data_IF_109320389411
#
_entry.id   IF_109320389411
#
_cell.length_a   1.000
_cell.length_b   1.000
_cell.length_c   1.000
_cell.angle_alpha   90.00
_cell.angle_beta   90.00
_cell.angle_gamma   90.00
#
_symmetry.space_group_name_H-M   'P 1'
#
loop_
_entity.id
_entity.type
_entity.pdbx_description
1 polymer ?
#
# COMPACT_ATOMS: atom_id res chain seq x y z
N UNK A 1 -23.95 30.05 -46.01
CA UNK A 1 -22.82 29.44 -45.20
C UNK A 1 -23.38 28.98 -43.98
N UNK A 2 -23.24 27.19 -44.53
CA UNK A 2 -23.42 26.11 -43.69
C UNK A 2 -22.19 25.85 -42.32
N UNK A 3 -22.44 26.21 -40.77
CA UNK A 3 -21.52 25.81 -40.19
C UNK A 3 -21.78 24.58 -39.27
N UNK A 4 -20.68 23.99 -39.47
CA UNK A 4 -20.65 22.54 -38.46
C UNK A 4 -19.49 22.49 -37.36
N UNK A 5 -20.47 22.32 -36.47
CA UNK A 5 -20.08 22.70 -34.71
C UNK A 5 -19.69 20.86 -34.63
N UNK A 6 -18.68 20.56 -34.78
CA UNK A 6 -17.99 19.23 -34.20
C UNK A 6 -17.77 19.49 -32.61
N UNK A 7 -18.40 18.39 -31.52
CA UNK A 7 -18.52 18.92 -30.38
C UNK A 7 -17.14 17.99 -30.87
N UNK A 8 -15.86 17.87 -30.28
CA UNK A 8 -15.07 17.10 -29.55
C UNK A 8 -15.44 16.40 -28.33
N UNK A 9 -15.36 15.54 -28.08
CA UNK A 9 -15.72 14.50 -27.01
C UNK A 9 -14.53 14.77 -26.57
N UNK A 10 -14.63 15.53 -25.11
CA UNK A 10 -13.19 14.98 -24.64
C UNK A 10 -13.57 13.97 -23.80
N UNK A 11 -12.37 12.92 -24.26
CA UNK A 11 -11.87 11.64 -23.68
C UNK A 11 -11.40 12.17 -22.16
N UNK A 12 -12.34 11.38 -21.52
CA UNK A 12 -11.92 11.84 -20.40
C UNK A 12 -10.47 10.72 -20.10
N UNK A 13 -9.36 11.57 -19.87
CA UNK A 13 -8.47 10.83 -19.21
C UNK A 13 -8.31 10.12 -18.13
N UNK A 14 -7.61 8.35 -18.39
CA UNK A 14 -7.86 7.58 -18.05
C UNK A 14 -7.71 7.31 -16.56
N UNK A 15 -8.48 6.92 -15.34
CA UNK A 15 -8.13 7.34 -14.16
C UNK A 15 -7.03 6.16 -14.14
N UNK A 16 -5.58 6.23 -13.37
CA UNK A 16 -4.89 4.95 -12.99
C UNK A 16 -5.20 5.21 -11.32
N UNK A 17 -4.71 3.79 -11.03
CA UNK A 17 -4.52 3.79 -9.47
C UNK A 17 -3.74 2.70 -9.41
N UNK A 18 -3.29 2.90 -8.12
CA UNK A 18 -1.51 1.32 -7.28
C UNK A 18 -2.12 0.37 -8.04
N UNK A 19 -1.65 -0.55 -8.49
CA UNK A 19 -2.14 -2.05 -8.80
C UNK A 19 -0.74 -3.11 -8.03
N UNK A 20 -1.70 -4.51 -7.89
CA UNK A 20 -0.78 -5.72 -6.89
C UNK A 20 -1.11 -6.78 -7.28
N UNK A 21 -0.42 -7.77 -6.51
CA UNK A 21 -1.00 -9.37 -7.29
C UNK A 21 -2.41 -9.52 -6.01
N UNK A 22 -3.66 -9.88 -6.52
CA UNK A 22 -4.75 -9.49 -5.50
C UNK A 22 -5.01 -10.57 -4.16
N UNK A 23 -5.14 -10.00 -3.06
CA UNK A 23 -4.91 -10.32 -1.75
C UNK A 23 -3.46 -9.90 -1.20
N UNK A 24 -2.61 -9.71 -2.16
CA UNK A 24 -1.29 -9.52 -1.19
C UNK A 24 -1.13 -8.54 -0.68
N UNK A 25 -1.95 -6.73 -1.01
CA UNK A 25 -2.04 -5.54 -0.22
C UNK A 25 -2.87 -5.88 1.00
N UNK A 26 -4.04 -7.03 1.38
CA UNK A 26 -4.97 -7.45 2.12
C UNK A 26 -4.30 -8.16 3.45
N UNK A 27 -3.52 -9.28 2.90
CA UNK A 27 -2.84 -10.18 3.73
C UNK A 27 -1.59 -9.38 4.40
N UNK A 28 -0.62 -8.20 3.46
CA UNK A 28 0.53 -7.43 4.14
C UNK A 28 -0.14 -6.21 5.25
N UNK A 29 -1.19 -5.77 4.87
CA UNK A 29 -1.80 -4.54 5.55
C UNK A 29 -2.49 -5.36 7.30
N UNK A 30 -3.47 -6.34 7.15
CA UNK A 30 -3.80 -7.55 8.25
C UNK A 30 -2.72 -7.36 8.65
N UNK A 31 -1.52 -7.83 8.40
CA UNK A 31 -0.37 -8.31 9.20
C UNK A 31 0.25 -7.09 9.95
N UNK A 32 0.28 -6.34 9.56
CA UNK A 32 0.89 -5.01 9.87
C UNK A 32 0.02 -4.18 10.61
N UNK A 33 -1.83 -4.47 11.00
CA UNK A 33 -2.72 -4.29 12.03
C UNK A 33 -2.97 -4.93 13.28
N UNK A 34 -3.05 -6.33 13.01
CA UNK A 34 -3.02 -7.51 13.98
C UNK A 34 -2.05 -7.16 14.73
N UNK A 35 -0.54 -7.38 14.23
CA UNK A 35 0.40 -7.16 15.10
C UNK A 35 0.59 -5.90 16.23
N UNK A 36 -0.23 -5.09 15.75
CA UNK A 36 -0.19 -3.74 16.49
C UNK A 36 -0.86 -3.80 18.37
N UNK A 37 -1.84 -5.38 18.43
CA UNK A 37 -1.69 -5.67 19.46
C UNK A 37 -1.10 -5.60 20.47
N UNK A 38 -1.13 -4.93 21.58
CA UNK A 38 -0.28 -5.84 22.76
C UNK A 38 -1.10 -5.70 23.83
N UNK A 39 -0.55 -6.75 24.65
CA UNK A 39 -0.93 -6.79 26.16
C UNK A 39 -0.38 -6.15 27.30
N UNK A 40 -0.42 -5.14 28.19
CA UNK A 40 0.14 -4.61 29.13
C UNK A 40 1.71 -4.39 28.60
N UNK A 41 1.77 -3.72 27.32
CA UNK A 41 2.57 -3.06 26.53
C UNK A 41 3.79 -4.37 25.84
N UNK A 42 3.53 -5.72 26.21
CA UNK A 42 4.00 -7.00 25.59
C UNK A 42 3.18 -7.01 24.26
N UNK A 43 3.84 -7.36 22.91
CA UNK A 43 3.76 -7.46 21.91
C UNK A 43 2.87 -8.78 21.86
N UNK A 44 1.30 -9.07 21.20
CA UNK A 44 1.04 -9.85 21.71
C UNK A 44 0.25 -10.57 19.80
N UNK A 45 1.15 -10.91 19.41
CA UNK A 45 0.81 -11.51 17.59
C UNK A 45 -0.22 -12.90 18.07
N UNK A 46 -1.13 -12.76 17.13
CA UNK A 46 -1.74 -14.23 16.72
C UNK A 46 -1.38 -15.49 16.58
N UNK A 47 -2.05 -16.72 17.33
CA UNK A 47 -1.79 -17.61 17.44
C UNK A 47 -2.25 -18.44 16.54
N UNK A 48 -2.47 -17.86 14.97
CA UNK A 48 -2.49 -18.83 14.00
C UNK A 48 -1.56 -18.54 12.95
N UNK A 49 -1.15 -19.27 11.67
CA UNK A 49 -0.08 -19.13 11.02
C UNK A 49 -0.04 -17.61 10.05
N UNK A 50 0.39 -17.02 9.95
CA UNK A 50 0.70 -15.31 9.23
C UNK A 50 1.37 -15.75 7.62
N UNK A 51 0.33 -15.65 6.96
CA UNK A 51 1.25 -16.00 5.53
C UNK A 51 1.83 -14.42 4.58
N UNK A 52 2.25 -14.34 3.98
CA UNK A 52 2.86 -13.36 3.69
C UNK A 52 2.75 -12.92 2.17
N UNK A 53 2.88 -12.17 1.54
CA UNK A 53 2.42 -11.39 0.05
C UNK A 53 3.03 -12.10 -0.69
N UNK A 54 3.70 -12.45 -2.26
CA UNK A 54 4.83 -12.53 -2.82
C UNK A 54 5.78 -11.71 -3.40
N UNK A 55 7.19 -12.22 -3.17
CA UNK A 55 7.94 -10.90 -2.93
C UNK A 55 8.36 -10.28 -4.34
N UNK A 56 7.54 -11.01 -5.57
CA UNK A 56 8.57 -11.05 -7.06
C UNK A 56 6.83 -11.39 -7.99
N UNK A 57 6.60 -10.07 -8.47
CA UNK A 57 5.42 -9.96 -9.15
C UNK A 57 5.71 -9.62 -10.72
N UNK A 58 4.92 -10.33 -11.71
CA UNK A 58 5.35 -9.53 -12.87
C UNK A 58 3.94 -9.27 -13.17
N UNK A 59 3.62 -7.82 -13.80
CA UNK A 59 2.67 -7.00 -14.33
C UNK A 59 3.08 -6.96 -15.20
N UNK A 60 1.53 -7.22 -16.73
CA UNK A 60 1.54 -6.87 -17.84
C UNK A 60 0.14 -6.61 -18.46
N UNK A 61 0.16 -5.56 -19.52
CA UNK A 61 -0.83 -5.15 -20.13
C UNK A 61 -0.60 -5.00 -21.70
N UNK A 62 -1.65 -5.23 -22.66
CA UNK A 62 -1.31 -5.40 -24.04
C UNK A 62 -2.23 -4.08 -24.60
N UNK A 63 -1.77 -3.33 -25.17
CA UNK A 63 -2.12 -1.71 -25.81
C UNK A 63 -1.85 -1.64 -27.51
N UNK A 64 -3.04 -1.49 -27.86
CA UNK A 64 -3.15 -0.46 -29.10
C UNK A 64 -3.48 1.00 -29.24
N UNK A 65 -1.70 1.68 -29.71
CA UNK A 65 -1.85 3.30 -29.53
C UNK A 65 -2.26 3.93 -30.86
N UNK A 66 -2.83 4.66 -31.06
CA UNK A 66 -3.08 5.16 -32.19
C UNK A 66 -1.84 6.15 -33.12
N UNK A 67 -0.83 7.07 -31.51
CA UNK A 67 0.10 7.75 -31.64
C UNK A 67 1.01 7.38 -30.56
N UNK A 68 2.26 7.41 -30.61
CA UNK A 68 3.32 7.35 -29.54
C UNK A 68 2.98 8.37 -28.39
N UNK A 69 2.82 7.84 -26.96
CA UNK A 69 2.93 8.72 -25.98
C UNK A 69 4.14 7.55 -24.79
N UNK A 70 3.89 8.97 -24.05
CA UNK A 70 4.82 9.09 -22.68
C UNK A 70 4.19 8.45 -21.54
N UNK A 71 4.63 7.20 -20.58
CA UNK A 71 4.31 6.94 -19.38
C UNK A 71 4.46 7.17 -18.50
N UNK A 72 4.21 7.85 -17.65
CA UNK A 72 5.54 7.81 -15.86
C UNK A 72 4.95 6.62 -15.49
N UNK A 73 5.90 6.04 -14.58
CA UNK A 73 6.12 4.72 -13.79
C UNK A 73 6.03 5.28 -12.69
N UNK A 74 5.74 4.69 -11.77
CA UNK A 74 6.01 4.93 -10.07
C UNK A 74 6.67 2.49 -9.60
N UNK A 75 6.87 2.65 -8.85
CA UNK A 75 6.91 1.15 -8.31
C UNK A 75 7.14 1.10 -6.93
N UNK A 76 6.77 0.20 -6.15
CA UNK A 76 6.83 0.17 -4.59
C UNK A 76 8.44 -1.35 -4.90
N UNK A 77 9.32 -1.16 -4.71
CA UNK A 77 10.51 -1.98 -4.88
C UNK A 77 11.09 -1.72 -6.22
N UNK A 78 12.02 -2.81 -6.26
CA UNK A 78 13.89 -2.73 -7.24
C UNK A 78 12.45 -3.35 -8.81
N UNK A 79 12.79 -2.99 -9.98
CA UNK A 79 11.87 -3.43 -10.88
C UNK A 79 12.87 -3.50 -12.14
N UNK A 80 12.11 -4.01 -13.07
CA UNK A 80 12.68 -3.62 -14.72
C UNK A 80 10.87 -3.64 -15.52
N UNK A 81 11.41 -3.18 -16.26
CA UNK A 81 10.87 -3.15 -17.58
C UNK A 81 10.91 -3.84 -18.97
N UNK A 82 9.81 -4.17 -19.80
CA UNK A 82 9.89 -4.75 -20.66
C UNK A 82 9.05 -4.47 -21.63
N UNK A 83 9.78 -4.21 -22.90
CA UNK A 83 8.41 -3.61 -24.04
C UNK A 83 8.20 -4.68 -25.05
N UNK A 84 7.37 -5.07 -25.61
CA UNK A 84 7.53 -6.18 -26.79
C UNK A 84 8.69 -7.39 -26.20
N UNK A 85 9.18 -8.05 -24.90
CA UNK A 85 9.77 -8.87 -24.76
C UNK A 85 11.10 -8.24 -24.19
N UNK A 86 11.26 -6.93 -25.23
CA UNK A 86 12.64 -6.55 -24.83
C UNK A 86 13.03 -5.81 -23.80
N UNK A 87 14.27 -6.38 -22.97
CA UNK A 87 14.21 -5.17 -21.62
C UNK A 87 14.36 -3.74 -22.24
N UNK A 88 14.05 -2.77 -21.02
CA UNK A 88 14.59 -1.68 -20.90
C UNK A 88 15.59 -1.26 -20.03
N UNK A 89 16.39 -0.48 -20.68
CA UNK A 89 17.88 -0.07 -19.52
C UNK A 89 17.27 0.62 -18.01
N UNK A 90 18.03 -0.38 -17.12
CA UNK A 90 17.74 0.40 -15.55
C UNK A 90 16.53 0.28 -15.11
N UNK A 91 16.09 1.19 -14.27
CA UNK A 91 14.68 1.57 -13.99
C UNK A 91 13.83 2.52 -14.02
N UNK A 92 13.39 2.71 -15.80
CA UNK A 92 13.23 4.18 -16.04
C UNK A 92 11.70 4.03 -15.47
N UNK A 93 11.62 5.96 -15.09
CA UNK A 93 10.57 6.50 -14.25
C UNK A 93 9.72 6.85 -15.19
N UNK A 94 10.15 6.67 -16.79
CA UNK A 94 8.95 7.03 -18.09
C UNK A 94 9.80 6.39 -19.01
N UNK A 95 8.65 5.89 -19.79
CA UNK A 95 8.95 5.28 -21.15
C UNK A 95 8.39 6.24 -22.12
N UNK A 96 8.09 6.06 -23.44
CA UNK A 96 7.94 6.26 -24.75
C UNK A 96 6.66 5.05 -25.20
N UNK A 97 6.47 4.57 -25.43
CA UNK A 97 5.52 3.46 -25.95
C UNK A 97 5.21 4.13 -27.83
N UNK A 98 5.66 3.24 -28.56
CA UNK A 98 5.40 3.84 -29.82
C UNK A 98 3.67 3.76 -29.93
N UNK A 99 3.89 4.08 -31.60
CA UNK A 99 2.13 3.66 -32.12
C UNK A 99 2.58 2.51 -32.47
N UNK A 100 0.69 1.39 -32.35
CA UNK A 100 0.66 0.19 -32.36
C UNK A 100 0.80 -0.62 -31.29
N UNK A 101 0.33 -2.08 -31.94
CA UNK A 101 0.56 -3.10 -30.75
C UNK A 101 1.05 -3.29 -30.14
N UNK A 102 1.27 -2.92 -28.95
CA UNK A 102 2.86 -3.44 -27.70
C UNK A 102 2.71 -3.97 -26.05
N UNK A 103 2.93 -4.54 -25.83
CA UNK A 103 2.73 -5.19 -24.66
C UNK A 103 3.86 -4.45 -23.87
N UNK A 104 3.56 -4.51 -22.45
CA UNK A 104 4.21 -3.48 -21.84
C UNK A 104 4.07 -4.80 -20.29
N UNK A 105 5.25 -5.15 -20.11
CA UNK A 105 6.03 -5.93 -18.66
C UNK A 105 6.53 -5.26 -17.87
N UNK A 106 6.19 -5.33 -16.60
CA UNK A 106 7.02 -4.39 -15.30
C UNK A 106 7.04 -5.61 -13.99
N UNK A 107 7.83 -5.97 -14.05
CA UNK A 107 8.42 -7.45 -13.24
C UNK A 107 9.04 -6.55 -11.64
N UNK A 108 8.60 -7.08 -10.59
CA UNK A 108 8.84 -5.96 -8.92
C UNK A 108 9.08 -6.82 -7.95
N UNK A 109 10.34 -6.94 -7.84
CA UNK A 109 10.49 -7.50 -6.77
C UNK A 109 10.86 -6.26 -5.47
N UNK A 110 9.99 -6.93 -4.32
CA UNK A 110 9.94 -5.97 -2.97
C UNK A 110 9.37 -6.99 -1.35
N UNK A 111 10.47 -6.80 -1.02
CA UNK A 111 10.73 -8.02 0.14
C UNK A 111 9.73 -7.27 1.23
N UNK A 112 9.64 -5.77 1.30
CA UNK A 112 9.59 -5.14 2.77
C UNK A 112 8.31 -4.71 2.57
N UNK A 113 7.45 -4.37 0.99
CA UNK A 113 6.00 -4.02 1.50
C UNK A 113 6.05 -5.49 -0.16
N UNK A 114 3.88 -5.33 -0.06
CA UNK A 114 4.01 -6.03 -0.95
C UNK A 114 4.21 -5.00 -2.77
N UNK A 115 4.74 -5.86 -3.42
CA UNK A 115 4.85 -5.56 -5.28
C UNK A 115 4.11 -4.65 -6.02
N UNK A 116 4.12 -3.38 -5.60
CA UNK A 116 3.08 -2.42 -6.42
C UNK A 116 3.64 -1.48 -7.66
N UNK A 117 2.57 -1.55 -8.37
CA UNK A 117 3.11 0.03 -9.75
C UNK A 117 1.80 0.84 -10.00
N UNK A 118 2.14 1.84 -10.59
CA UNK A 118 1.11 3.23 -10.96
C UNK A 118 1.86 3.20 -12.19
N UNK A 119 1.20 3.44 -13.30
CA UNK A 119 1.57 3.79 -14.67
C UNK A 119 0.33 5.02 -14.88
N UNK A 120 0.48 5.61 -15.90
CA UNK A 120 -0.40 6.78 -16.20
C UNK A 120 0.97 7.56 -17.64
N UNK A 121 -0.39 7.44 -18.67
CA UNK A 121 0.19 7.94 -19.85
C UNK A 121 -1.64 8.55 -19.68
N UNK A 122 -1.11 9.44 -21.21
CA UNK A 122 -2.92 9.61 -22.10
C UNK A 122 -3.75 9.04 -22.02
N UNK A 123 -3.27 7.67 -22.67
CA UNK A 123 -4.14 6.43 -22.56
C UNK A 123 -4.12 5.36 -21.81
N UNK A 124 -2.20 4.91 -21.83
CA UNK A 124 -2.22 3.79 -20.92
C UNK A 124 -2.27 4.06 -19.52
N UNK A 125 -3.11 3.29 -18.86
CA UNK A 125 -2.99 3.60 -17.45
C UNK A 125 -3.16 2.42 -16.65
N UNK A 126 -2.36 2.57 -15.31
CA UNK A 126 -2.69 1.21 -14.54
C UNK A 126 -4.25 1.04 -13.61
N UNK A 127 -5.03 -0.31 -13.84
CA UNK A 127 -6.27 -0.71 -13.10
C UNK A 127 -6.13 -1.87 -13.30
N UNK A 128 -7.54 -2.54 -12.68
CA UNK A 128 -7.62 -4.02 -12.54
C UNK A 128 -7.64 -4.75 -14.08
N UNK A 129 -7.81 -4.19 -14.83
CA UNK A 129 -7.51 -4.99 -16.39
C UNK A 129 -5.76 -5.48 -16.66
N UNK A 130 -5.14 -5.10 -15.98
CA UNK A 130 -4.04 -5.83 -16.09
C UNK A 130 -3.77 -7.04 -15.03
N UNK A 131 -2.84 -7.48 -15.74
CA UNK A 131 -2.61 -8.93 -15.97
C UNK A 131 -1.11 -9.25 -14.65
N UNK A 132 -1.50 -10.29 -13.71
CA UNK A 132 -0.14 -10.74 -13.00
C UNK A 132 0.00 -11.97 -12.54
N UNK A 133 1.21 -11.80 -12.45
CA UNK A 133 1.34 -13.41 -11.61
C UNK A 133 2.63 -12.93 -11.00
N UNK A 134 3.05 -14.70 -10.16
CA UNK A 134 4.00 -14.80 -9.76
C UNK A 134 5.37 -15.58 -9.99
N UNK A 135 5.09 -16.07 -11.29
CA UNK A 135 5.39 -17.13 -12.10
C UNK A 135 5.60 -17.19 -13.73
N UNK A 136 6.16 -16.29 -14.53
CA UNK A 136 5.65 -16.03 -15.56
C UNK A 136 6.29 -17.20 -16.66
N UNK A 137 7.39 -18.07 -15.87
CA UNK A 137 7.89 -18.80 -16.42
C UNK A 137 8.39 -18.92 -18.15
N UNK A 138 8.96 -17.71 -18.35
CA UNK A 138 9.56 -17.00 -18.93
C UNK A 138 11.42 -17.68 -19.08
N UNK A 139 12.03 -17.84 -20.45
CA UNK A 139 13.04 -18.79 -20.15
C UNK A 139 13.67 -18.69 -21.96
N UNK A 140 14.85 -18.44 -21.67
CA UNK A 140 15.37 -18.28 -22.94
C UNK A 140 16.46 -19.46 -23.20
N UNK A 141 16.24 -20.17 -24.25
CA UNK A 141 17.05 -21.04 -24.77
C UNK A 141 18.21 -20.55 -25.72
N UNK A 142 19.25 -22.25 -25.72
CA UNK A 142 20.41 -22.28 -26.27
C UNK A 142 20.89 -21.21 -27.54
N UNK A 143 19.67 -21.69 -28.08
CA UNK A 143 19.55 -20.70 -29.88
C UNK A 143 18.88 -19.11 -29.37
N UNK A 144 18.84 -18.72 -28.38
CA UNK A 144 18.38 -16.83 -27.93
C UNK A 144 17.08 -17.31 -28.00
N UNK A 145 16.09 -18.19 -28.26
CA UNK A 145 14.56 -18.26 -28.32
C UNK A 145 14.02 -18.31 -27.19
N UNK A 146 13.01 -17.01 -26.59
CA UNK A 146 11.91 -17.04 -25.77
C UNK A 146 11.19 -18.00 -25.62
N UNK A 147 11.12 -18.96 -24.81
CA UNK A 147 9.56 -19.75 -24.68
C UNK A 147 8.53 -18.96 -24.84
N UNK A 148 7.24 -19.95 -25.49
CA UNK A 148 5.88 -19.24 -24.85
C UNK A 148 6.04 -19.26 -23.39
N UNK A 149 4.41 -18.97 -22.90
CA UNK A 149 4.06 -18.43 -21.49
C UNK A 149 2.55 -19.40 -21.58
N UNK A 150 2.43 -20.57 -22.51
CA UNK A 150 1.63 -21.08 -22.26
C UNK A 150 0.69 -21.57 -20.91
N UNK A 151 2.02 -22.31 -20.32
CA UNK A 151 1.80 -22.75 -18.72
C UNK A 151 1.50 -22.03 -17.87
N UNK A 152 1.45 -20.28 -18.08
CA UNK A 152 1.26 -19.35 -16.88
C UNK A 152 0.33 -18.80 -16.48
N UNK A 153 -0.14 -18.52 -15.06
CA UNK A 153 -1.76 -18.40 -14.66
C UNK A 153 -1.39 -16.92 -14.46
N UNK A 154 -2.11 -16.60 -15.26
CA UNK A 154 -2.89 -15.14 -15.12
C UNK A 154 -3.76 -14.60 -14.32
N UNK A 155 -3.81 -13.73 -13.15
CA UNK A 155 -4.93 -13.13 -12.59
C UNK A 155 -5.06 -11.79 -13.01
N UNK A 156 -6.18 -11.29 -12.63
CA UNK A 156 -6.40 -9.60 -12.60
C UNK A 156 -6.08 -8.76 -11.33
N UNK A 157 -5.14 -7.71 -11.93
CA UNK A 157 -4.69 -7.02 -10.61
C UNK A 157 -5.71 -6.84 -9.60
N UNK A 158 -5.33 -6.61 -8.16
CA UNK A 158 -5.62 -6.18 -7.14
C UNK A 158 -5.56 -4.88 -7.45
N UNK A 159 -6.74 -3.57 -6.65
CA UNK A 159 -6.44 -2.27 -6.72
C UNK A 159 -7.44 -1.83 -5.46
N UNK A 160 -7.12 -0.62 -5.14
CA UNK A 160 -8.20 0.01 -4.19
C UNK A 160 -8.29 1.78 -4.86
N UNK A 161 -7.99 2.51 -3.78
CA UNK A 161 -8.10 3.71 -3.97
C UNK A 161 -6.89 4.83 -4.35
N UNK A 162 -6.01 4.28 -4.23
CA UNK A 162 -4.78 4.66 -4.68
C UNK A 162 -4.70 5.84 -5.99
N UNK A 163 -5.13 6.45 -6.15
CA UNK A 163 -5.54 7.14 -7.56
C UNK A 163 -4.29 8.03 -8.09
N UNK A 164 -3.43 8.43 -6.94
CA UNK A 164 -2.32 9.19 -7.28
C UNK A 164 -1.00 8.75 -7.11
N UNK A 165 -0.15 8.88 -7.97
CA UNK A 165 1.24 8.46 -7.85
C UNK A 165 2.24 8.19 -6.38
N UNK A 166 1.89 9.59 -5.94
CA UNK A 166 2.12 9.62 -4.04
C UNK A 166 1.39 8.88 -3.11
N UNK A 167 0.09 8.32 -3.40
CA UNK A 167 -0.51 8.01 -2.52
C UNK A 167 -0.24 6.68 -2.46
N UNK A 168 1.59 5.88 -1.96
CA UNK A 168 1.87 5.00 -1.97
C UNK A 168 0.90 3.58 -1.33
N UNK A 169 0.67 2.44 -1.54
CA UNK A 169 -0.22 1.94 -1.00
C UNK A 169 0.53 1.28 0.50
N UNK A 170 1.34 1.11 0.74
CA UNK A 170 2.62 1.00 2.00
C UNK A 170 2.61 2.42 2.91
N UNK A 171 2.28 3.46 2.59
CA UNK A 171 2.51 4.48 3.08
C UNK A 171 0.46 4.50 4.26
N UNK A 172 -0.27 3.84 3.73
CA UNK A 172 -1.68 4.25 3.98
C UNK A 172 -1.87 3.70 5.46
N UNK A 173 -2.65 5.23 5.82
CA UNK A 173 -2.86 5.20 7.53
C UNK A 173 -4.13 5.63 7.57
N UNK A 174 -4.97 5.26 8.19
CA UNK A 174 -6.25 6.10 8.73
C UNK A 174 -6.25 7.46 8.91
N UNK A 175 -7.15 8.33 8.85
CA UNK A 175 -6.99 9.45 9.12
C UNK A 175 -7.21 9.76 10.68
N UNK A 176 -6.63 10.62 11.14
CA UNK A 176 -6.83 11.36 12.60
C UNK A 176 -7.50 12.35 12.92
N UNK A 177 -8.37 12.53 14.01
CA UNK A 177 -8.73 14.32 14.17
C UNK A 177 -8.39 14.05 15.41
N UNK A 178 -8.07 15.03 15.94
CA UNK A 178 -7.40 15.78 17.24
C UNK A 178 -9.41 16.13 18.18
N UNK A 179 -8.69 15.40 19.16
CA UNK A 179 -10.05 15.02 20.43
C UNK A 179 -9.45 15.73 21.97
N UNK A 180 -10.08 16.14 22.07
CA UNK A 180 -9.68 16.37 23.49
C UNK A 180 -10.29 16.28 24.97
N UNK A 181 -9.91 15.92 26.14
CA UNK A 181 -10.63 15.49 26.94
C UNK A 181 -11.61 16.20 27.43
N UNK A 182 -12.68 15.57 27.63
CA UNK A 182 -13.92 16.41 27.93
C UNK A 182 -13.91 16.65 29.93
N UNK A 183 -13.34 15.78 30.91
CA UNK A 183 -12.83 15.93 31.51
C UNK A 183 -11.59 15.25 32.33
N UNK A 184 -11.13 15.82 33.26
CA UNK A 184 -9.75 15.84 33.45
C UNK A 184 -9.86 16.25 35.60
N UNK A 185 -9.87 14.77 35.96
CA UNK A 185 -9.95 15.00 37.70
C UNK A 185 -8.16 14.57 38.34
N UNK A 186 -8.05 15.05 38.87
CA UNK A 186 -6.90 15.02 39.47
C UNK A 186 -6.55 14.28 40.81
N UNK A 187 -6.04 13.04 41.24
CA UNK A 187 -6.36 11.92 42.10
C UNK A 187 -5.02 12.11 43.09
N UNK A 188 -4.84 11.08 44.03
CA UNK A 188 -3.45 10.94 44.92
C UNK A 188 -2.55 9.80 44.10
N UNK A 189 -3.22 9.39 43.17
CA UNK A 189 -2.37 8.71 42.39
C UNK A 189 -1.71 9.14 40.70
N UNK A 190 -2.41 10.10 39.83
CA UNK A 190 -2.16 10.77 39.03
C UNK A 190 -3.78 11.64 38.55
N UNK A 191 -3.71 11.44 37.35
CA UNK A 191 -4.60 12.47 36.14
C UNK A 191 -5.47 11.26 35.80
N UNK A 192 -6.73 11.37 36.35
CA UNK A 192 -8.00 10.22 35.91
C UNK A 192 -8.46 11.49 34.13
N UNK A 193 -7.93 11.40 33.25
CA UNK A 193 -8.57 11.63 31.61
C UNK A 193 -10.22 11.22 31.08
N UNK A 194 -10.89 11.90 31.08
CA UNK A 194 -11.88 11.39 30.12
C UNK A 194 -12.37 12.23 29.11
N UNK A 195 -12.44 11.26 27.93
CA UNK A 195 -12.90 11.78 26.47
C UNK A 195 -14.33 11.45 26.29
N UNK A 196 -15.26 11.76 27.52
CA UNK A 196 -16.51 11.72 27.88
C UNK A 196 -17.02 10.31 26.59
N UNK A 197 -16.96 8.83 25.66
CA UNK A 197 -17.34 8.25 24.80
C UNK A 197 -15.96 7.18 24.90
N UNK A 198 -16.15 6.28 24.05
CA UNK A 198 -15.49 5.39 24.43
C UNK A 198 -14.63 5.86 22.80
N UNK A 199 -13.65 5.56 22.85
CA UNK A 199 -12.52 6.21 21.48
C UNK A 199 -11.34 5.29 21.10
N UNK A 200 -10.89 5.46 19.85
CA UNK A 200 -9.30 4.63 19.22
C UNK A 200 -8.71 5.80 19.12
N UNK A 201 -7.45 5.80 19.28
CA UNK A 201 -6.49 6.94 18.62
C UNK A 201 -5.06 6.42 19.63
N UNK A 202 -4.85 7.78 19.36
CA UNK A 202 -3.53 8.30 19.72
C UNK A 202 -3.10 9.24 21.04
N UNK A 203 -2.75 9.32 22.08
CA UNK A 203 -2.37 10.32 23.30
C UNK A 203 -0.89 11.37 23.08
N UNK A 204 -1.54 12.26 23.05
CA UNK A 204 -0.32 13.43 22.66
C UNK A 204 -0.06 13.94 23.95
N UNK A 205 0.76 14.50 24.48
CA UNK A 205 0.74 14.89 25.71
C UNK A 205 1.59 16.32 25.61
N UNK A 206 1.03 17.60 25.89
CA UNK A 206 1.60 18.58 25.44
C UNK A 206 2.27 19.25 26.53
N UNK A 207 3.27 20.12 26.28
CA UNK A 207 3.98 21.09 27.38
C UNK A 207 4.84 20.15 29.03
N UNK A 208 5.13 19.14 28.15
CA UNK A 208 6.25 18.44 29.47
C UNK A 208 7.30 18.95 29.50
N UNK A 209 8.03 18.94 30.45
CA UNK A 209 9.27 19.88 30.91
C UNK A 209 9.97 19.17 32.32
N UNK A 210 11.24 19.03 32.12
CA UNK A 210 12.14 18.33 33.62
C UNK A 210 12.47 16.87 32.90
N UNK A 211 12.50 15.99 33.68
CA UNK A 211 13.49 14.88 33.35
C UNK A 211 12.76 13.57 34.50
N UNK A 212 11.67 12.81 34.11
CA UNK A 212 11.63 11.58 34.77
C UNK A 212 10.12 10.33 33.73
N UNK A 213 9.67 9.75 34.84
CA UNK A 213 9.04 8.68 34.18
C UNK A 213 7.20 8.79 33.98
N UNK A 214 6.68 9.17 32.26
CA UNK A 214 5.27 9.24 32.81
C UNK A 214 4.71 7.66 31.90
N UNK A 215 3.59 7.02 32.88
CA UNK A 215 3.18 6.25 32.78
C UNK A 215 1.68 6.74 32.11
N UNK A 216 1.31 5.59 30.96
CA UNK A 216 -0.23 6.26 30.89
C UNK A 216 -0.73 4.83 30.82
N UNK A 217 -2.08 4.44 31.47
CA UNK A 217 -2.77 3.45 31.62
C UNK A 217 -3.93 3.51 30.95
N UNK A 218 -4.47 2.64 30.80
CA UNK A 218 -5.72 2.73 29.27
C UNK A 218 -7.25 1.53 29.98
N UNK A 219 -7.95 2.47 30.00
CA UNK A 219 -9.33 1.57 30.42
C UNK A 219 -10.49 1.91 29.52
N UNK A 220 -11.66 1.05 29.61
CA UNK A 220 -12.51 1.35 28.88
C UNK A 220 -13.61 1.50 29.92
N UNK A 221 -13.45 1.70 30.90
CA UNK A 221 -13.88 2.12 32.54
C UNK A 221 -13.04 2.56 33.32
N UNK A 222 -13.45 3.45 33.86
CA UNK A 222 -12.72 4.15 35.31
C UNK A 222 -11.96 3.12 36.32
N UNK A 223 -12.51 2.01 36.94
CA UNK A 223 -12.31 0.99 37.44
C UNK A 223 -10.85 -0.05 36.75
N UNK A 224 -11.10 0.29 35.30
CA UNK A 224 -10.03 -0.58 34.68
C UNK A 224 -8.46 0.38 34.60
N UNK A 225 -9.02 1.53 34.39
CA UNK A 225 -7.96 2.33 33.73
C UNK A 225 -6.74 2.63 35.34
N UNK A 226 -7.50 2.71 36.18
CA UNK A 226 -6.88 2.74 38.01
C UNK A 226 -6.57 1.34 38.52
N UNK A 227 -6.77 0.27 38.16
CA UNK A 227 -6.54 -0.85 38.28
C UNK A 227 -5.26 -1.30 38.00
N UNK A 228 -4.55 -0.62 36.87
CA UNK A 228 -3.54 -0.85 36.94
C UNK A 228 -2.22 -0.10 36.61
N UNK A 229 -3.10 1.60 37.86
CA UNK A 229 -2.02 2.01 38.59
C UNK A 229 -1.96 1.30 39.90
N UNK A 230 -2.21 0.91 40.07
CA UNK A 230 -1.92 0.44 41.73
C UNK A 230 -1.25 -1.21 41.80
N UNK A 231 -1.16 -1.82 40.59
CA UNK A 231 0.22 -3.13 40.13
C UNK A 231 1.33 -2.51 40.80
N UNK A 232 2.84 -3.26 41.83
CA UNK A 232 3.71 -2.41 42.33
C UNK A 232 4.59 -3.18 41.19
N UNK A 233 5.23 -2.48 40.80
CA UNK A 233 6.10 -2.78 39.74
C UNK A 233 6.95 -3.77 40.59
N UNK A 234 7.26 -4.90 40.50
CA UNK A 234 8.00 -5.73 40.54
C UNK A 234 9.22 -5.87 40.23
N UNK A 235 9.99 -4.95 40.14
CA UNK A 235 11.66 -5.20 39.69
C UNK A 235 11.92 -6.42 40.10
N UNK A 236 12.10 -7.37 39.30
CA UNK A 236 13.28 -8.03 39.66
C UNK A 236 14.36 -8.03 39.29
N UNK A 237 15.37 -8.09 40.13
CA UNK A 237 16.76 -7.51 39.54
C UNK A 237 17.11 -8.20 38.78
#
# INVERSE_FOLDING_TARGET
MLLVATSAHAQNAPKATWIWYPGDYEIWLGNQMQNRRTERGTFFPVFWRMDSHYVLIDFHKDFDLAQPEEVALRAEGQYNVKLDGKPLTGAPTRLTVPAGRHRLNVKVYNQTTPPAIYLKGKTIATDSSWLVTYEDKEWIDASGKTSDQSGTTWLTAGSWNFDAPEARPSAFKLPTEVRRATRVERTPQGLVVDFGRETFGYVTLHGLQGQGQVAVYFGESKEEALALALQPVQRHV
#
